data_IF_686707484799
#
_entry.id   IF_686707484799
#
_cell.length_a   1.000
_cell.length_b   1.000
_cell.length_c   1.000
_cell.angle_alpha   90.00
_cell.angle_beta   90.00
_cell.angle_gamma   90.00
#
_symmetry.space_group_name_H-M   'P 1'
#
loop_
_entity.id
_entity.type
_entity.pdbx_description
1 polymer ?
#
# COMPACT_ATOMS: atom_id res chain seq x y z
N UNK A 1 -2.49 -21.36 -25.71
CA UNK A 1 -3.43 -20.00 -25.00
C UNK A 1 -2.78 -19.20 -24.04
N UNK A 2 -3.08 -17.65 -24.45
CA UNK A 2 -2.38 -16.80 -23.28
C UNK A 2 -2.68 -16.58 -22.18
N UNK A 3 -2.30 -16.70 -21.14
CA UNK A 3 -2.30 -16.43 -19.77
C UNK A 3 -3.41 -15.43 -19.57
N UNK A 4 -4.34 -15.45 -19.19
CA UNK A 4 -4.71 -13.93 -18.82
C UNK A 4 -4.39 -13.33 -17.19
N UNK A 5 -3.67 -12.41 -16.68
CA UNK A 5 -3.12 -11.61 -15.72
C UNK A 5 -4.57 -10.57 -14.87
N UNK A 6 -5.21 -10.68 -14.32
CA UNK A 6 -6.07 -10.22 -13.55
C UNK A 6 -5.37 -9.25 -11.88
N UNK A 7 -5.79 -7.95 -11.61
CA UNK A 7 -4.82 -7.38 -10.86
C UNK A 7 -6.02 -6.84 -9.61
N UNK A 8 -5.05 -6.21 -8.40
CA UNK A 8 -5.12 -5.60 -7.45
C UNK A 8 -4.65 -5.02 -6.03
N UNK A 9 -3.61 -4.32 -5.88
CA UNK A 9 -3.18 -3.29 -5.40
C UNK A 9 -2.15 -2.43 -5.28
N UNK A 10 -2.38 -0.82 -5.70
CA UNK A 10 -1.71 0.08 -6.46
C UNK A 10 -0.48 0.94 -6.02
N UNK A 11 0.90 0.99 -6.48
CA UNK A 11 1.60 1.98 -5.76
C UNK A 11 2.31 3.26 -5.99
N UNK A 12 2.37 4.36 -6.06
CA UNK A 12 3.27 5.66 -6.55
C UNK A 12 3.86 6.29 -5.51
N UNK A 13 4.61 7.10 -6.17
CA UNK A 13 5.82 7.83 -5.79
C UNK A 13 6.02 9.24 -6.05
N UNK A 14 7.09 10.08 -6.12
CA UNK A 14 7.19 11.19 -6.47
C UNK A 14 7.91 11.34 -7.81
N UNK A 15 8.18 10.19 -8.35
CA UNK A 15 8.14 10.10 -9.86
C UNK A 15 7.89 8.61 -10.37
N UNK A 16 6.79 8.20 -9.76
CA UNK A 16 6.66 6.48 -10.72
C UNK A 16 4.94 6.15 -10.21
N UNK A 17 4.38 5.09 -10.14
CA UNK A 17 3.32 4.29 -10.16
C UNK A 17 3.43 2.97 -9.85
N UNK A 18 2.61 2.21 -9.23
CA UNK A 18 2.88 0.63 -9.40
C UNK A 18 1.58 -0.19 -8.96
N UNK A 19 1.29 -1.77 -9.29
CA UNK A 19 -0.22 -2.07 -9.26
C UNK A 19 -0.04 -3.79 -9.24
N UNK A 20 -0.40 -3.96 -7.37
CA UNK A 20 -0.77 -5.71 -7.01
C UNK A 20 -1.70 -6.18 -7.58
N UNK A 21 -1.90 -8.14 -7.82
CA UNK A 21 -2.25 -8.41 -8.81
C UNK A 21 -3.52 -9.45 -7.82
N UNK A 22 -4.78 -9.96 -8.45
CA UNK A 22 -5.25 -10.92 -7.97
C UNK A 22 -4.59 -12.38 -7.51
N UNK A 23 -3.44 -12.13 -7.59
CA UNK A 23 -2.41 -13.07 -7.68
C UNK A 23 -0.85 -12.61 -7.31
N UNK A 24 -1.53 -11.55 -6.62
CA UNK A 24 0.09 -10.80 -6.12
C UNK A 24 1.18 -9.78 -6.85
N UNK A 25 0.66 -9.65 -8.37
CA UNK A 25 2.05 -8.91 -9.20
C UNK A 25 1.59 -7.66 -9.21
N UNK A 26 2.51 -6.91 -8.73
CA UNK A 26 2.74 -5.51 -8.72
C UNK A 26 3.16 -4.60 -10.29
N UNK A 27 2.74 -4.02 -10.89
CA UNK A 27 2.63 -3.06 -12.37
C UNK A 27 2.98 -1.55 -12.32
N UNK A 28 3.77 -1.48 -12.65
CA UNK A 28 4.35 0.13 -12.28
C UNK A 28 4.34 0.89 -13.73
N UNK A 29 4.41 2.66 -13.49
CA UNK A 29 4.65 3.96 -14.75
C UNK A 29 4.74 4.95 -14.13
N UNK A 30 5.88 5.62 -14.63
CA UNK A 30 5.26 7.04 -14.12
C UNK A 30 7.17 8.34 -14.54
N UNK A 31 8.36 7.67 -15.13
CA UNK A 31 8.93 7.91 -15.67
C UNK A 31 8.83 8.43 -17.12
N UNK A 32 8.01 8.35 -17.96
CA UNK A 32 8.11 8.09 -19.15
C UNK A 32 8.46 6.80 -20.12
N UNK A 33 8.98 5.75 -19.05
CA UNK A 33 9.41 4.94 -19.67
C UNK A 33 8.33 3.65 -20.19
N UNK A 34 7.75 2.89 -19.40
CA UNK A 34 6.97 1.14 -20.00
C UNK A 34 5.83 1.14 -18.44
N UNK A 35 4.89 0.75 -18.95
CA UNK A 35 3.95 -0.36 -18.04
C UNK A 35 2.36 -0.20 -17.89
N UNK A 36 1.52 -1.50 -17.97
CA UNK A 36 0.33 -1.12 -17.04
C UNK A 36 -0.36 -2.29 -16.17
N UNK A 37 -0.96 -2.24 -15.39
CA UNK A 37 -1.39 -2.79 -14.59
C UNK A 37 -2.71 -2.71 -13.37
N UNK A 38 -3.56 -3.23 -12.92
CA UNK A 38 -4.85 -2.89 -12.01
C UNK A 38 -4.58 -2.58 -10.16
N UNK A 39 -5.23 -1.86 -9.94
CA UNK A 39 -6.28 -1.73 -8.60
C UNK A 39 -5.51 -1.74 -7.05
N UNK A 40 -5.27 -0.84 -6.06
CA UNK A 40 -5.39 -0.64 -5.10
C UNK A 40 -4.64 0.91 -4.65
N UNK A 41 -4.97 1.75 -3.46
CA UNK A 41 -4.23 2.58 -3.06
C UNK A 41 -2.51 2.17 -2.44
N UNK A 42 -1.93 4.06 -2.36
CA UNK A 42 -0.95 3.94 -1.98
C UNK A 42 -0.56 5.34 -1.04
N UNK A 43 0.55 5.41 -0.45
CA UNK A 43 0.93 6.73 -0.58
C UNK A 43 3.11 6.26 -0.08
N UNK A 44 3.96 6.44 -1.12
CA UNK A 44 5.06 6.45 -1.00
C UNK A 44 5.39 7.36 -0.52
N UNK A 45 6.36 7.51 1.16
CA UNK A 45 6.85 8.86 1.41
C UNK A 45 8.56 8.35 0.86
N UNK A 46 9.28 8.91 1.22
CA UNK A 46 10.48 9.00 1.26
C UNK A 46 11.40 7.56 1.44
N UNK A 47 11.15 7.53 2.55
CA UNK A 47 11.30 6.44 3.13
C UNK A 47 10.55 5.07 3.45
N UNK A 48 9.32 5.19 2.62
CA UNK A 48 8.41 3.83 3.37
C UNK A 48 7.22 3.90 2.55
N UNK A 49 6.84 2.74 1.95
CA UNK A 49 5.45 2.57 1.23
C UNK A 49 4.44 2.16 2.28
N UNK A 50 3.40 2.48 1.71
CA UNK A 50 1.83 2.19 2.33
C UNK A 50 1.06 1.30 1.11
N UNK A 51 0.52 0.35 1.24
CA UNK A 51 -0.17 -0.39 0.35
C UNK A 51 -1.59 -0.50 1.02
N UNK A 52 -2.76 -0.24 0.33
CA UNK A 52 -4.52 -0.73 0.49
C UNK A 52 -4.84 -1.20 -0.09
N UNK A 53 -5.01 -2.42 -0.05
CA UNK A 53 -5.52 -3.30 -0.78
C UNK A 53 -7.11 -3.14 -1.07
N UNK A 54 -7.42 -4.06 -2.35
CA UNK A 54 -9.01 -3.80 -3.04
C UNK A 54 -10.07 -4.12 -1.67
N UNK A 55 -9.27 -5.56 -0.51
CA UNK A 55 -10.29 -6.05 0.28
C UNK A 55 -10.00 -4.57 1.38
N UNK A 56 -9.18 -3.72 1.44
CA UNK A 56 -9.05 -2.76 2.49
C UNK A 56 -7.99 -2.85 3.54
N UNK A 57 -7.27 -4.05 3.46
CA UNK A 57 -6.49 -4.32 4.47
C UNK A 57 -5.65 -3.30 4.30
N UNK A 58 -4.61 -2.78 5.00
CA UNK A 58 -3.41 -1.81 4.90
C UNK A 58 -1.91 -2.57 5.29
N UNK A 59 -0.99 -2.58 4.40
CA UNK A 59 -0.07 -2.67 4.46
C UNK A 59 0.95 -1.88 4.33
N UNK A 60 2.12 -2.13 5.17
CA UNK A 60 3.02 -0.97 4.91
C UNK A 60 4.81 -1.82 5.06
N UNK A 61 5.47 -1.13 4.44
CA UNK A 61 6.73 -1.12 4.26
C UNK A 61 8.00 -0.31 4.00
N UNK A 62 9.54 -0.42 4.88
CA UNK A 62 10.36 0.42 3.97
C UNK A 62 10.99 0.71 5.72
N UNK A 63 11.79 1.72 6.01
CA UNK A 63 12.32 2.37 7.11
C UNK A 63 10.97 2.21 7.70
N UNK A 64 11.81 1.78 9.44
CA UNK A 64 10.73 1.75 10.40
C UNK A 64 10.94 3.09 11.36
N UNK A 65 11.89 3.87 11.15
CA UNK A 65 12.16 5.27 12.33
C UNK A 65 10.88 5.74 12.50
N UNK A 66 10.74 6.43 13.96
CA UNK A 66 9.47 7.04 13.94
C UNK A 66 8.28 5.93 14.27
N UNK A 67 8.78 4.98 14.11
CA UNK A 67 7.54 3.93 13.83
C UNK A 67 6.22 3.93 12.86
N UNK A 68 6.86 4.38 11.72
CA UNK A 68 5.74 4.85 10.43
C UNK A 68 5.32 4.09 10.12
N UNK A 69 5.65 2.29 10.09
CA UNK A 69 5.05 1.71 9.57
C UNK A 69 3.79 1.28 10.35
N UNK A 70 3.47 1.79 11.36
CA UNK A 70 2.28 1.43 12.80
C UNK A 70 2.70 0.39 13.21
N UNK A 71 3.47 -0.68 13.17
CA UNK A 71 3.39 -2.31 13.82
C UNK A 71 3.35 -2.36 15.02
N UNK A 72 3.58 -1.38 15.67
CA UNK A 72 3.91 -1.13 17.06
C UNK A 72 5.06 -1.35 17.63
N UNK A 73 6.09 -0.72 16.78
CA UNK A 73 7.69 -1.00 16.72
C UNK A 73 7.80 -0.39 15.64
N UNK A 74 9.50 0.13 16.12
CA UNK A 74 10.02 1.08 14.89
C UNK A 74 11.13 -0.13 14.17
N UNK A 75 10.57 -1.30 13.59
CA UNK A 75 11.85 -1.53 13.08
C UNK A 75 11.11 -1.72 11.62
N UNK A 76 12.37 -1.78 10.79
CA UNK A 76 12.25 -1.88 9.15
C UNK A 76 11.81 -3.02 8.79
N UNK A 77 10.13 -3.40 7.97
CA UNK A 77 10.34 -4.11 6.87
C UNK A 77 10.39 -4.03 5.68
N UNK A 78 11.38 -4.86 5.06
CA UNK A 78 11.44 -4.57 3.73
C UNK A 78 10.51 -5.40 2.69
N UNK A 79 9.31 -5.99 2.98
CA UNK A 79 8.21 -6.66 2.67
C UNK A 79 6.71 -6.17 3.13
N UNK A 80 5.58 -6.28 2.39
CA UNK A 80 4.39 -5.83 2.60
C UNK A 80 4.02 -6.25 3.64
N UNK A 81 3.97 -5.84 4.88
CA UNK A 81 3.17 -6.53 6.22
C UNK A 81 1.91 -5.92 6.73
N UNK A 82 0.86 -6.44 7.09
CA UNK A 82 -0.35 -6.20 6.72
C UNK A 82 -0.31 -5.33 8.77
N UNK A 83 -0.66 -3.95 8.70
CA UNK A 83 -0.66 -3.14 9.82
C UNK A 83 -1.89 -4.47 11.03
N UNK A 84 -1.48 -4.64 11.47
CA UNK A 84 -1.98 -5.74 12.99
C UNK A 84 -3.52 -5.19 13.79
N UNK A 85 -3.35 -3.41 13.87
CA UNK A 85 -4.18 -2.92 14.70
C UNK A 85 -5.05 -2.54 13.53
N UNK A 86 -5.05 -2.36 12.24
CA UNK A 86 -6.17 -2.25 11.32
C UNK A 86 -7.00 -3.42 11.03
N UNK A 87 -6.52 -4.90 11.31
CA UNK A 87 -7.54 -6.00 10.83
C UNK A 87 -8.54 -6.04 11.58
N UNK A 88 -9.93 -6.13 10.27
CA UNK A 88 -11.19 -6.17 10.55
C UNK A 88 -11.71 -4.91 10.26
N UNK A 89 -10.66 -3.94 9.92
CA UNK A 89 -11.32 -2.86 9.59
C UNK A 89 -10.55 -2.06 8.28
N UNK A 90 -11.47 -1.58 7.48
CA UNK A 90 -11.40 -1.26 6.18
C UNK A 90 -11.23 0.28 5.98
N UNK A 91 -9.68 -0.27 5.67
CA UNK A 91 -9.11 1.36 5.21
C UNK A 91 -9.31 1.40 3.82
N UNK A 92 -9.51 2.73 3.76
CA UNK A 92 -9.74 3.55 2.45
C UNK A 92 -9.01 4.10 1.56
N UNK A 93 -8.13 4.79 2.01
CA UNK A 93 -7.24 5.96 1.66
C UNK A 93 -5.91 5.89 3.08
N UNK A 94 -4.80 6.52 2.30
CA UNK A 94 -3.64 6.22 2.72
C UNK A 94 -2.65 7.41 2.32
N UNK A 95 -1.37 7.86 3.14
CA UNK A 95 -1.02 8.87 2.76
C UNK A 95 0.30 8.84 3.64
N UNK A 96 1.27 8.98 2.97
CA UNK A 96 2.97 8.79 3.57
C UNK A 96 3.55 10.27 3.50
N UNK A 97 3.88 10.76 4.58
CA UNK A 97 5.12 11.94 4.42
C UNK A 97 6.90 10.97 5.10
N UNK A 98 7.32 12.72 4.86
CA UNK A 98 8.42 12.32 5.22
C UNK A 98 8.70 11.17 6.22
N UNK A 99 8.13 11.02 7.63
CA UNK A 99 8.52 10.69 9.05
C UNK A 99 6.88 10.36 9.66
N UNK A 100 6.32 10.23 8.88
CA UNK A 100 5.21 9.99 9.28
C UNK A 100 3.80 8.88 8.13
N UNK A 101 2.86 8.11 8.75
CA UNK A 101 1.97 7.35 7.88
C UNK A 101 0.27 8.09 8.49
N UNK A 102 -0.26 8.32 7.68
CA UNK A 102 -1.58 8.80 8.04
C UNK A 102 -2.93 7.75 7.48
N UNK A 103 -3.70 7.05 8.07
CA UNK A 103 -4.69 6.24 7.16
C UNK A 103 -6.30 6.81 7.39
N UNK A 104 -7.28 6.73 6.90
CA UNK A 104 -8.32 6.78 6.59
C UNK A 104 -9.32 5.55 6.73
N UNK A 105 -10.19 4.78 8.21
CA UNK A 105 -10.78 3.69 8.08
C UNK A 105 -12.04 3.82 7.90
N UNK A 106 -12.31 3.24 7.37
CA UNK A 106 -14.38 3.21 7.81
C UNK A 106 -14.52 2.47 8.82
N UNK A 107 -15.30 3.08 9.87
CA UNK A 107 -16.03 2.71 11.30
C UNK A 107 -17.27 2.26 10.77
N UNK A 108 -17.67 0.85 10.87
CA UNK A 108 -19.12 1.10 10.55
C UNK A 108 -19.91 0.47 11.69
N UNK A 109 -20.86 1.88 11.92
CA UNK A 109 -21.80 1.92 13.24
C UNK A 109 -22.97 0.95 12.63
N UNK A 110 -23.43 -0.13 13.59
CA UNK A 110 -24.40 -0.66 13.09
C UNK A 110 -25.80 0.20 13.77
N UNK A 111 -26.86 0.41 12.59
CA UNK A 111 -28.10 1.16 13.04
C UNK A 111 -29.13 -0.34 12.79
#
# INVERSE_FOLDING_TARGET
>A
MLTSTTIEFVSCGEYSSCAVSISGELFSWGDGTHGTGLLGQVSCGPWHTALVTSFGQLFTFGDGTFGVLGHGDCNSTFFPREVDSLKGLRTVRVSCGVWHSAAVVKVMEWL
#
